data_IF_439403863873
#
_entry.id   IF_439403863873
#
_cell.length_a   1.000
_cell.length_b   1.000
_cell.length_c   1.000
_cell.angle_alpha   90.00
_cell.angle_beta   90.00
_cell.angle_gamma   90.00
#
_symmetry.space_group_name_H-M   'P 1'
#
loop_
_entity.id
_entity.type
_entity.pdbx_description
1 polymer ?
#
# COMPACT_ATOMS: atom_id res chain seq x y z
N UNK A 1 -24.11 -3.90 -15.62
CA UNK A 1 -23.19 -4.56 -14.74
C UNK A 1 -22.62 -3.09 -14.05
N UNK A 2 -23.48 -3.11 -12.06
CA UNK A 2 -22.78 -2.14 -11.86
C UNK A 2 -21.52 -2.11 -11.06
N UNK A 3 -20.15 -0.98 -10.63
CA UNK A 3 -19.38 -1.29 -9.91
C UNK A 3 -19.17 -2.56 -8.86
N UNK A 4 -20.37 -2.60 -8.30
CA UNK A 4 -20.11 -3.67 -7.05
C UNK A 4 -19.91 -4.85 -7.64
N UNK A 5 -21.07 -5.32 -8.90
CA UNK A 5 -20.41 -6.41 -9.03
C UNK A 5 -19.24 -6.43 -9.94
N UNK A 6 -18.66 -5.64 -10.47
CA UNK A 6 -17.24 -5.84 -11.12
C UNK A 6 -15.84 -6.17 -9.81
N UNK A 7 -16.52 -5.07 -8.98
CA UNK A 7 -15.33 -5.71 -7.70
C UNK A 7 -16.02 -6.89 -6.99
N UNK A 8 -17.35 -7.59 -7.50
CA UNK A 8 -17.38 -8.87 -6.53
C UNK A 8 -16.73 -9.89 -7.65
N UNK A 9 -16.70 -9.59 -9.28
CA UNK A 9 -15.77 -10.63 -9.95
C UNK A 9 -14.11 -10.98 -10.15
N UNK A 10 -13.86 -9.59 -8.97
CA UNK A 10 -12.26 -9.97 -8.40
C UNK A 10 -12.37 -11.50 -7.76
N UNK A 11 -11.09 -12.13 -7.99
CA UNK A 11 -10.73 -13.64 -7.21
C UNK A 11 -10.15 -12.50 -6.10
N UNK A 12 -10.93 -11.92 -5.00
CA UNK A 12 -10.00 -12.04 -3.89
C UNK A 12 -9.40 -13.03 -3.22
N UNK A 13 -9.33 -14.16 -3.13
CA UNK A 13 -8.90 -15.20 -2.77
C UNK A 13 -7.42 -15.96 -3.60
N UNK A 14 -7.38 -15.06 -4.60
CA UNK A 14 -6.59 -15.27 -5.35
C UNK A 14 -4.74 -14.51 -4.75
N UNK A 15 -4.40 -15.62 -3.60
CA UNK A 15 -2.93 -15.17 -2.81
C UNK A 15 -1.86 -15.87 -3.71
N UNK A 16 -1.29 -14.82 -4.66
CA UNK A 16 0.37 -15.09 -4.88
C UNK A 16 1.48 -14.99 -3.94
N UNK A 17 2.17 -15.90 -3.89
CA UNK A 17 2.98 -15.38 -3.32
C UNK A 17 3.91 -14.00 -3.83
N UNK A 18 5.00 -13.10 -3.23
CA UNK A 18 5.20 -11.84 -3.75
C UNK A 18 6.48 -12.38 -4.40
N UNK A 19 6.20 -11.87 -5.69
CA UNK A 19 7.58 -11.97 -6.68
C UNK A 19 8.63 -10.96 -6.13
N UNK A 20 9.93 -11.00 -6.77
CA UNK A 20 10.42 -9.91 -6.41
C UNK A 20 10.31 -8.67 -6.90
N UNK A 21 9.71 -8.50 -8.38
CA UNK A 21 9.20 -7.00 -8.95
C UNK A 21 8.12 -6.43 -7.79
N UNK A 22 7.80 -7.20 -7.13
CA UNK A 22 6.93 -6.63 -5.76
C UNK A 22 7.72 -5.82 -4.73
N UNK A 23 8.57 -6.12 -4.89
CA UNK A 23 9.50 -5.50 -3.93
C UNK A 23 10.06 -3.94 -4.44
N UNK A 24 9.95 -3.66 -5.97
CA UNK A 24 10.51 -2.21 -6.30
C UNK A 24 9.86 -1.29 -5.75
N UNK A 25 8.76 -1.23 -5.10
CA UNK A 25 8.14 -0.19 -4.55
C UNK A 25 8.56 -0.27 -3.23
N UNK A 26 9.28 -0.84 -2.07
CA UNK A 26 9.60 -1.05 -0.67
C UNK A 26 10.57 0.16 -0.39
N UNK A 27 11.72 0.54 -1.48
CA UNK A 27 12.39 1.51 -1.33
C UNK A 27 11.60 2.99 -0.84
N UNK A 28 10.30 3.37 -1.83
CA UNK A 28 9.57 4.58 -1.86
C UNK A 28 9.20 3.75 -0.48
N UNK A 29 8.17 2.95 -0.43
CA UNK A 29 7.62 2.82 0.93
C UNK A 29 8.46 3.48 2.37
N UNK A 30 9.63 3.07 2.33
CA UNK A 30 10.34 2.82 3.48
C UNK A 30 10.66 4.52 3.65
N UNK A 31 11.14 5.57 2.58
CA UNK A 31 10.75 6.60 2.81
C UNK A 31 10.07 7.86 2.88
N UNK A 32 9.11 7.42 2.54
CA UNK A 32 7.54 7.72 2.25
C UNK A 32 6.70 7.85 4.03
N UNK A 33 7.30 6.57 4.50
CA UNK A 33 6.76 6.49 6.13
C UNK A 33 7.56 7.21 6.65
N UNK A 34 9.16 6.78 6.60
CA UNK A 34 10.29 7.50 7.47
C UNK A 34 9.83 9.76 7.53
N UNK A 35 9.41 9.68 6.14
CA UNK A 35 9.08 11.05 6.01
C UNK A 35 7.59 11.81 6.60
N UNK A 36 6.83 10.76 6.55
CA UNK A 36 5.29 10.82 7.45
C UNK A 36 5.77 10.98 8.77
N UNK A 37 6.53 9.73 9.45
CA UNK A 37 7.03 10.03 11.04
C UNK A 37 7.44 11.44 11.45
N UNK A 38 8.52 12.08 10.64
CA UNK A 38 9.09 12.79 11.05
C UNK A 38 8.51 14.26 11.16
N UNK A 39 7.59 14.44 9.66
CA UNK A 39 6.20 15.27 9.56
C UNK A 39 5.48 14.97 11.01
N UNK A 40 4.87 13.97 11.16
CA UNK A 40 3.92 14.42 12.03
C UNK A 40 4.91 14.58 13.79
N UNK A 41 5.96 13.72 13.68
CA UNK A 41 6.70 13.67 14.93
C UNK A 41 7.15 15.30 15.34
N UNK A 42 7.25 16.25 14.08
CA UNK A 42 7.16 17.43 14.03
C UNK A 42 6.15 18.64 14.11
N UNK A 43 5.19 18.00 13.48
CA UNK A 43 3.92 19.23 13.33
C UNK A 43 2.68 18.59 14.63
N UNK A 44 2.17 17.60 14.53
CA UNK A 44 1.25 17.03 15.49
C UNK A 44 1.61 16.45 16.79
N UNK A 45 2.61 15.57 16.67
CA UNK A 45 2.89 15.11 18.14
C UNK A 45 3.65 16.61 19.19
N UNK A 46 3.58 17.38 19.07
CA UNK A 46 4.44 18.56 19.55
C UNK A 46 3.68 18.27 21.26
#
# INVERSE_FOLDING_TARGET
MGFMEYVKSIEWEHESYPAYEDYVFLPLFALFFLSARLFLDRFVFQ
#
